data_IF_057116263124
#
_entry.id   IF_057116263124
#
_cell.length_a   1.000
_cell.length_b   1.000
_cell.length_c   1.000
_cell.angle_alpha   90.00
_cell.angle_beta   90.00
_cell.angle_gamma   90.00
#
_symmetry.space_group_name_H-M   'P 1'
#
loop_
_entity.id
_entity.type
_entity.pdbx_description
1 polymer ?
#
# COMPACT_ATOMS: atom_id res chain seq x y z
N UNK A 1 -16.07 -6.39 5.46
CA UNK A 1 -16.60 -5.71 7.41
C UNK A 1 -17.56 -4.84 7.19
N UNK A 2 -18.35 -5.03 8.18
CA UNK A 2 -19.88 -4.55 8.41
C UNK A 2 -20.07 -2.90 8.16
N UNK A 3 -19.22 -2.14 7.71
CA UNK A 3 -18.60 -0.88 8.29
C UNK A 3 -17.84 -0.40 7.11
N UNK A 4 -17.35 -1.09 6.18
CA UNK A 4 -17.44 -0.46 4.65
C UNK A 4 -17.65 0.35 3.82
N UNK A 5 -17.33 1.38 3.46
CA UNK A 5 -17.96 1.93 2.85
C UNK A 5 -17.40 2.18 1.22
N UNK A 6 -16.13 1.99 0.84
CA UNK A 6 -15.91 2.08 -0.39
C UNK A 6 -14.64 1.18 -0.77
N UNK A 7 -14.45 1.22 -1.99
CA UNK A 7 -12.91 0.62 -2.68
C UNK A 7 -12.32 1.54 -3.07
N UNK A 8 -10.81 2.07 -2.82
CA UNK A 8 -9.76 2.79 -3.09
C UNK A 8 -9.11 2.25 -4.45
N UNK A 9 -9.07 2.15 -5.90
CA UNK A 9 -8.19 1.83 -6.71
C UNK A 9 -7.00 2.58 -6.89
N UNK A 10 -6.05 3.23 -6.47
CA UNK A 10 -5.00 3.67 -6.45
C UNK A 10 -3.94 3.11 -8.13
N UNK A 11 -4.54 2.96 -8.74
CA UNK A 11 -3.81 2.32 -9.74
C UNK A 11 -3.43 1.11 -10.01
N UNK A 12 -4.09 0.29 -10.70
CA UNK A 12 -3.99 -1.34 -10.92
C UNK A 12 -3.16 -1.84 -12.36
N UNK A 13 -2.22 -2.56 -12.44
CA UNK A 13 -1.47 -2.91 -13.75
C UNK A 13 -2.70 -3.98 -13.85
N UNK A 14 -2.49 -4.33 -15.36
CA UNK A 14 -3.82 -5.26 -16.12
C UNK A 14 -2.94 -6.64 -15.76
N UNK A 15 -2.42 -7.15 -14.93
CA UNK A 15 -1.59 -8.31 -14.76
C UNK A 15 -1.83 -9.00 -13.44
N UNK A 16 -1.45 -10.10 -13.28
CA UNK A 16 -1.64 -10.91 -12.01
C UNK A 16 -3.08 -11.37 -11.35
N UNK A 17 -3.35 -11.48 -10.07
CA UNK A 17 -4.17 -12.48 -9.68
C UNK A 17 -4.22 -11.39 -8.21
N UNK A 18 -5.47 -11.19 -7.65
CA UNK A 18 -5.51 -10.33 -6.04
C UNK A 18 -5.72 -11.75 -5.43
N UNK A 19 -4.52 -11.19 -3.82
CA UNK A 19 -4.52 -12.37 -3.16
C UNK A 19 -5.83 -12.53 -2.08
N UNK A 20 -6.73 -11.57 -2.01
CA UNK A 20 -7.60 -11.20 -1.07
C UNK A 20 -7.75 -10.53 0.00
N UNK A 21 -8.63 -9.58 0.49
CA UNK A 21 -8.73 -8.79 1.30
C UNK A 21 -8.13 -9.12 2.64
N UNK A 22 -6.66 -8.67 2.85
CA UNK A 22 -6.71 -8.63 4.60
C UNK A 22 -7.29 -7.39 5.33
N UNK A 23 -8.30 -7.24 5.84
CA UNK A 23 -8.52 -6.43 6.88
C UNK A 23 -8.27 -5.60 8.49
N UNK A 24 -7.76 -4.96 9.10
CA UNK A 24 -7.94 -4.55 10.28
C UNK A 24 -9.01 -5.27 10.80
N UNK A 25 -9.44 -5.46 12.21
CA UNK A 25 -9.33 -6.28 12.86
C UNK A 25 -10.99 -4.75 13.26
N UNK A 26 -12.35 -5.23 13.46
CA UNK A 26 -13.47 -4.59 14.08
C UNK A 26 -12.84 -3.11 14.82
N UNK A 27 -13.84 -2.35 14.24
CA UNK A 27 -12.74 -1.06 15.38
C UNK A 27 -11.79 -0.04 15.42
N UNK A 28 -10.80 -0.80 14.42
CA UNK A 28 -9.41 -0.17 14.12
C UNK A 28 -9.02 -0.06 12.42
N UNK A 29 -8.15 1.16 12.30
CA UNK A 29 -8.32 1.33 11.05
C UNK A 29 -6.46 1.20 10.61
N UNK A 30 -6.58 1.52 9.62
CA UNK A 30 -4.83 1.38 9.33
C UNK A 30 -4.44 3.00 9.80
N UNK A 31 -3.34 2.95 10.61
CA UNK A 31 -2.80 4.07 10.86
C UNK A 31 -0.96 4.25 10.83
N UNK A 32 -0.58 3.47 9.85
CA UNK A 32 0.75 3.12 9.30
C UNK A 32 0.76 2.03 8.69
N UNK A 33 2.33 2.15 7.94
CA UNK A 33 2.51 1.29 7.09
C UNK A 33 3.99 0.55 6.80
N UNK A 34 4.55 -0.25 6.38
CA UNK A 34 5.69 -0.23 6.08
C UNK A 34 5.92 -0.96 4.40
N UNK A 35 6.39 -0.67 3.72
CA UNK A 35 6.85 -1.36 2.44
C UNK A 35 7.93 -2.19 2.05
N UNK A 36 7.68 -3.30 1.17
CA UNK A 36 9.07 -4.14 1.42
C UNK A 36 9.63 -3.75 -0.46
N UNK A 37 10.66 -3.52 -0.41
CA UNK A 37 11.37 -3.21 -2.37
C UNK A 37 12.66 -3.79 -1.78
N UNK A 38 12.55 -4.15 -3.43
CA UNK A 38 13.72 -4.77 -3.96
C UNK A 38 14.78 -3.65 -3.85
N UNK A 39 16.41 -3.86 -3.46
CA UNK A 39 17.27 -2.79 -3.56
C UNK A 39 17.66 -3.56 -5.04
N UNK A 40 18.17 -2.30 -5.73
CA UNK A 40 19.15 -2.07 -7.17
C UNK A 40 20.38 -3.28 -7.25
N UNK A 41 20.14 -4.15 -7.97
CA UNK A 41 20.91 -5.24 -7.65
C UNK A 41 21.91 -5.44 -9.51
N UNK A 42 22.05 -4.51 -9.80
CA UNK A 42 23.33 -4.38 -11.20
C UNK A 42 22.39 -5.00 -12.13
N UNK A 43 21.27 -5.51 -12.51
CA UNK A 43 20.79 -6.26 -13.34
C UNK A 43 19.54 -7.02 -12.76
N UNK A 44 18.34 -7.02 -13.59
CA UNK A 44 17.06 -7.67 -12.82
C UNK A 44 15.67 -6.71 -13.29
N UNK A 45 14.54 -7.03 -12.50
CA UNK A 45 13.80 -5.83 -12.47
C UNK A 45 14.12 -5.21 -10.70
N UNK A 46 14.97 -4.11 -11.26
CA UNK A 46 15.85 -3.47 -10.48
C UNK A 46 14.65 -2.56 -9.38
N UNK A 47 14.34 -2.23 -7.96
CA UNK A 47 13.50 -1.72 -7.15
C UNK A 47 12.25 -1.61 -7.51
N UNK A 48 11.59 -2.77 -7.23
CA UNK A 48 10.24 -3.12 -7.43
C UNK A 48 9.74 -3.23 -6.04
N UNK A 49 8.33 -2.55 -6.08
CA UNK A 49 7.65 -2.79 -4.83
C UNK A 49 7.13 -3.96 -4.69
N UNK A 50 7.04 -4.73 -3.17
CA UNK A 50 7.06 -6.48 -3.62
C UNK A 50 6.23 -6.60 -2.66
N UNK A 51 5.64 -6.03 -1.26
CA UNK A 51 4.79 -5.58 -0.21
C UNK A 51 4.09 -4.47 0.15
N UNK A 52 2.76 -4.28 0.53
CA UNK A 52 2.54 -3.25 1.76
C UNK A 52 1.66 -4.34 2.70
N UNK A 53 2.40 -3.00 3.91
CA UNK A 53 1.66 -3.88 5.42
C UNK A 53 1.10 -2.96 5.91
N UNK A 54 0.00 -2.99 6.39
CA UNK A 54 -0.49 -1.93 7.59
C UNK A 54 -0.36 -1.97 8.72
N UNK A 55 -0.23 -1.13 9.74
CA UNK A 55 -0.87 -1.27 11.02
C UNK A 55 -2.28 -0.69 11.10
N UNK A 56 -2.90 -1.38 12.06
CA UNK A 56 -4.25 -0.85 12.59
C UNK A 56 -3.96 -0.75 13.70
N UNK A 57 -5.10 0.55 14.36
CA UNK A 57 -5.36 0.93 15.84
C UNK A 57 -6.88 1.21 15.84
N UNK A 58 -7.37 1.11 17.01
CA UNK A 58 -8.50 1.90 17.61
C UNK A 58 -8.45 3.41 17.75
N UNK A 59 -8.93 3.85 17.99
CA UNK A 59 -9.92 5.13 18.57
C UNK A 59 -8.72 5.84 19.56
N UNK A 60 -9.39 4.54 20.60
CA UNK A 60 -8.48 4.60 21.75
C UNK A 60 -7.37 4.59 22.43
N UNK A 61 -6.67 4.41 20.92
CA UNK A 61 -4.77 4.04 20.80
C UNK A 61 -5.06 2.23 21.24
N UNK A 62 -6.21 2.11 21.49
CA UNK A 62 -6.17 -0.21 21.61
C UNK A 62 -5.82 -0.80 20.01
N UNK A 63 -5.46 -1.80 21.00
CA UNK A 63 -4.73 -2.89 19.86
C UNK A 63 -3.40 -2.12 18.75
N UNK A 64 -2.66 -3.46 18.71
CA UNK A 64 -1.41 -2.57 17.61
C UNK A 64 -1.64 -4.48 16.26
N UNK A 65 -2.17 -4.23 15.21
CA UNK A 65 -2.44 -5.49 14.22
C UNK A 65 -1.65 -4.83 13.06
N UNK A 66 -0.56 -5.80 12.35
CA UNK A 66 -0.34 -5.77 11.09
C UNK A 66 -0.92 -6.55 10.65
N UNK A 67 -1.26 -6.22 9.16
CA UNK A 67 -2.09 -6.64 7.99
C UNK A 67 -1.53 -6.72 7.05
N UNK A 68 -1.53 -7.58 5.93
CA UNK A 68 -1.03 -7.36 4.58
C UNK A 68 -1.69 -8.83 3.93
N UNK A 69 -2.26 -8.44 2.66
CA UNK A 69 -2.88 -9.41 1.57
C UNK A 69 -1.50 -10.19 1.20
N UNK A 70 -0.67 -10.06 0.59
CA UNK A 70 0.55 -10.48 0.43
C UNK A 70 2.07 -10.23 0.99
N UNK A 71 3.06 -10.96 1.28
CA UNK A 71 4.21 -10.37 2.03
C UNK A 71 4.96 -10.55 0.43
N UNK A 72 5.03 -10.62 -0.36
CA UNK A 72 5.98 -11.14 -2.00
C UNK A 72 7.14 -11.75 -1.86
N UNK A 73 8.01 -12.25 -2.43
CA UNK A 73 9.07 -13.02 -2.40
C UNK A 73 10.21 -12.01 -2.11
N UNK A 74 10.14 -10.99 -2.57
CA UNK A 74 11.49 -10.22 -2.56
C UNK A 74 11.74 -9.38 -1.81
N UNK A 75 13.06 -8.67 -1.85
CA UNK A 75 13.41 -7.27 -1.32
C UNK A 75 13.47 -7.34 0.25
N UNK A 76 13.69 -6.04 1.23
CA UNK A 76 13.94 -6.12 2.06
C UNK A 76 12.52 -4.85 2.50
N UNK A 77 11.95 -5.43 3.83
CA UNK A 77 11.11 -4.17 4.31
C UNK A 77 11.79 -3.28 5.21
N UNK A 78 11.38 -2.18 4.63
CA UNK A 78 11.79 -0.32 5.27
C UNK A 78 11.24 -0.12 6.87
N UNK A 79 11.35 0.48 7.37
CA UNK A 79 11.22 0.94 8.35
C UNK A 79 9.51 1.17 8.49
N UNK A 80 8.38 1.31 9.91
CA UNK A 80 7.45 1.50 9.86
C UNK A 80 7.20 3.50 9.90
N UNK A 81 6.62 3.98 9.33
CA UNK A 81 6.02 4.82 9.05
C UNK A 81 4.23 5.02 10.26
N UNK A 82 4.42 5.70 10.66
CA UNK A 82 2.89 6.36 11.55
C UNK A 82 2.16 7.42 10.88
N UNK A 83 1.32 7.63 11.02
CA UNK A 83 0.15 8.96 11.40
C UNK A 83 0.69 9.41 12.48
N UNK A 84 0.36 10.73 13.17
CA UNK A 84 0.17 11.42 14.32
C UNK A 84 -0.97 10.59 14.95
N UNK A 85 -0.66 10.13 16.53
CA UNK A 85 -1.33 9.44 17.19
C UNK A 85 -2.02 10.05 18.55
N UNK A 86 -1.49 11.61 18.48
CA UNK A 86 -2.16 12.69 19.69
C UNK A 86 -3.73 12.97 18.78
N UNK A 87 -3.84 12.93 17.83
CA UNK A 87 -4.58 13.86 16.98
C UNK A 87 -5.97 12.57 16.84
N UNK A 88 -5.53 11.45 17.30
CA UNK A 88 -6.29 10.10 16.05
C UNK A 88 -6.45 10.12 14.86
N UNK A 89 -5.28 10.26 14.36
CA UNK A 89 -5.19 10.39 12.84
C UNK A 89 -5.45 9.06 12.22
N UNK A 90 -5.54 8.61 11.41
CA UNK A 90 -5.91 7.05 10.34
C UNK A 90 -5.24 7.66 9.24
N UNK A 91 -4.91 6.62 8.03
CA UNK A 91 -4.58 6.74 6.60
C UNK A 91 -5.69 6.49 5.75
N UNK A 92 -5.98 7.43 4.86
CA UNK A 92 -7.51 7.92 4.10
C UNK A 92 -7.00 8.38 2.47
N UNK A 93 -5.85 7.87 2.27
CA UNK A 93 -5.05 8.24 0.84
C UNK A 93 -4.66 6.91 0.99
N UNK A 94 -3.84 6.63 -0.79
CA UNK A 94 -3.49 5.65 -1.24
C UNK A 94 -2.92 6.36 -3.14
N UNK A 95 -1.55 6.05 -2.89
CA UNK A 95 -0.78 6.51 -4.34
C UNK A 95 0.29 5.77 -4.50
N UNK A 96 0.48 5.22 -5.50
CA UNK A 96 1.81 4.32 -6.10
C UNK A 96 2.84 5.45 -7.32
N UNK A 97 3.77 5.00 -7.19
CA UNK A 97 5.05 5.83 -7.55
C UNK A 97 4.99 4.20 -8.57
N UNK A 98 4.96 4.64 -9.95
CA UNK A 98 4.94 3.78 -11.16
C UNK A 98 5.13 4.01 -12.52
N UNK A 99 5.86 3.03 -12.80
CA UNK A 99 7.14 3.63 -14.03
C UNK A 99 6.14 2.78 -15.49
N UNK A 100 6.34 4.07 -16.38
CA UNK A 100 5.18 3.96 -17.29
C UNK A 100 6.09 3.05 -18.29
N UNK A 101 5.06 2.65 -19.74
CA UNK A 101 5.37 1.50 -20.06
C UNK A 101 6.93 2.76 -21.48
N UNK A 102 7.66 1.24 -21.37
CA UNK A 102 9.06 1.90 -22.28
C UNK A 102 8.76 0.47 -23.57
N UNK A 103 8.05 -0.13 -24.02
CA UNK A 103 7.37 -0.04 -25.71
C UNK A 103 8.65 -1.54 -25.60
N UNK A 104 9.46 -2.28 -25.06
CA UNK A 104 9.91 -4.09 -24.77
C UNK A 104 10.68 -3.98 -23.25
N UNK A 105 9.47 -4.72 -22.25
CA UNK A 105 10.02 -5.53 -21.07
C UNK A 105 8.96 -4.81 -20.33
N UNK A 106 8.95 -5.70 -18.87
CA UNK A 106 7.24 -5.84 -18.15
C UNK A 106 6.96 -4.64 -17.37
N UNK A 107 5.71 -4.34 -17.78
CA UNK A 107 5.34 -3.02 -18.35
C UNK A 107 4.89 -2.01 -17.29
N UNK A 108 4.74 -2.21 -16.36
CA UNK A 108 3.98 -1.13 -14.91
C UNK A 108 4.23 -1.98 -13.19
N UNK A 109 5.25 -2.22 -12.96
CA UNK A 109 5.56 -2.55 -11.85
C UNK A 109 5.03 -1.29 -10.24
N UNK A 110 4.80 -1.18 -9.74
CA UNK A 110 4.87 0.11 -8.49
C UNK A 110 6.21 -0.22 -7.61
N UNK A 111 6.82 1.24 -7.83
CA UNK A 111 8.12 1.40 -7.06
C UNK A 111 7.98 1.80 -5.49
N UNK A 112 6.96 2.75 -5.80
CA UNK A 112 6.80 3.06 -3.77
C UNK A 112 5.53 3.43 -3.73
N UNK A 113 5.13 4.01 -1.95
CA UNK A 113 3.81 4.11 -1.45
C UNK A 113 3.63 4.93 -0.96
N UNK A 114 3.07 5.73 -1.16
CA UNK A 114 2.61 6.56 0.22
C UNK A 114 1.10 7.32 0.74
N UNK A 115 0.84 7.50 1.38
CA UNK A 115 -0.37 7.40 2.16
C UNK A 115 -0.64 8.93 2.35
N UNK A 116 -1.61 9.56 3.53
CA UNK A 116 -1.78 10.71 3.71
C UNK A 116 -3.02 10.32 5.20
N UNK A 117 -2.59 11.31 6.04
CA UNK A 117 -3.19 10.86 7.37
C UNK A 117 -4.13 11.91 7.79
N UNK A 118 -5.43 11.80 8.27
CA UNK A 118 -6.50 12.55 8.25
C UNK A 118 -7.44 12.05 9.73
N UNK A 119 -7.62 13.15 10.70
CA UNK A 119 -8.14 12.81 11.82
C UNK A 119 -9.69 12.91 12.27
N UNK A 120 -10.26 13.12 10.90
CA UNK A 120 -11.91 13.49 10.95
C UNK A 120 -11.55 15.58 10.42
N UNK A 121 -11.05 15.94 10.68
CA UNK A 121 -11.40 17.57 10.18
C UNK A 121 -9.88 18.49 10.38
N UNK A 122 -8.72 17.67 10.00
CA UNK A 122 -7.24 18.74 9.21
C UNK A 122 -6.93 17.16 8.47
N UNK A 123 -6.66 17.50 7.36
CA UNK A 123 -5.70 16.61 6.65
C UNK A 123 -3.98 17.04 7.40
N UNK A 124 -3.22 15.86 7.46
CA UNK A 124 -1.72 16.29 8.25
C UNK A 124 -1.32 17.37 7.06
N UNK A 125 -1.56 17.52 6.22
CA UNK A 125 -0.91 18.43 5.18
C UNK A 125 0.65 17.50 4.04
N UNK A 126 0.91 16.79 4.61
CA UNK A 126 2.22 15.95 4.35
C UNK A 126 1.83 14.52 3.98
N UNK A 127 2.84 14.12 3.38
CA UNK A 127 2.28 12.56 2.56
C UNK A 127 3.45 11.89 4.07
N UNK A 128 2.60 10.13 4.15
CA UNK A 128 3.71 9.35 5.33
C UNK A 128 3.61 8.59 4.04
N UNK A 129 5.59 8.74 3.92
CA UNK A 129 6.15 7.76 3.08
C UNK A 129 7.52 7.05 4.11
N UNK A 130 7.83 5.65 3.67
CA UNK A 130 8.40 5.05 3.82
C UNK A 130 10.08 5.55 3.03
N UNK A 131 11.07 5.24 3.79
CA UNK A 131 12.59 5.99 2.82
C UNK A 131 13.00 5.11 1.62
N UNK A 132 12.69 3.52 1.72
CA UNK A 132 13.37 2.75 1.03
C UNK A 132 12.69 2.68 -0.75
N UNK A 133 11.90 3.63 -0.60
CA UNK A 133 10.58 3.62 -2.46
C UNK A 133 11.94 3.33 -3.47
N UNK A 134 11.54 2.81 -4.38
CA UNK A 134 12.19 3.14 -5.55
C UNK A 134 12.64 4.34 -6.09
N UNK A 135 13.63 4.75 -6.82
CA UNK A 135 13.93 6.34 -7.73
C UNK A 135 13.18 6.36 -8.92
N UNK A 136 12.64 5.29 -9.06
CA UNK A 136 12.13 5.18 -10.62
C UNK A 136 10.36 5.63 -10.72
N UNK A 137 9.65 6.00 -12.35
CA UNK A 137 8.89 6.58 -12.04
C UNK A 137 7.60 7.59 -12.12
N UNK A 138 6.75 8.14 -11.77
CA UNK A 138 5.69 8.96 -11.61
C UNK A 138 5.27 8.34 -10.70
N UNK A 139 4.84 9.39 -9.59
CA UNK A 139 3.35 9.03 -8.76
C UNK A 139 2.27 9.64 -9.51
N UNK A 140 1.34 8.26 -9.31
CA UNK A 140 -0.28 8.47 -9.96
C UNK A 140 -0.72 9.10 -9.61
N UNK A 141 -1.92 9.97 -9.79
CA UNK A 141 -3.13 10.14 -9.30
C UNK A 141 -3.83 9.27 -8.29
N UNK A 142 -3.43 9.75 -7.03
CA UNK A 142 -4.23 8.63 -6.17
C UNK A 142 -5.21 8.64 -5.61
N UNK A 143 -6.10 8.48 -4.84
CA UNK A 143 -7.59 8.44 -4.29
C UNK A 143 -7.58 8.26 -2.93
N UNK A 144 -8.48 8.74 -2.62
CA UNK A 144 -8.79 8.71 -0.79
C UNK A 144 -10.72 8.31 -0.69
N UNK A 145 -10.70 7.77 0.60
CA UNK A 145 -11.53 8.20 1.10
C UNK A 145 -12.74 9.15 1.63
N UNK A 146 -13.25 9.00 1.03
CA UNK A 146 -14.86 9.75 1.90
C UNK A 146 -14.51 10.50 3.66
N UNK A 147 -15.27 11.51 3.13
CA UNK A 147 -15.13 12.13 5.21
C UNK A 147 -16.33 11.24 5.61
N UNK A 148 -15.45 11.05 6.85
CA UNK A 148 -15.67 10.14 7.85
C UNK A 148 -15.66 8.44 7.81
N UNK A 149 -14.45 8.20 6.66
CA UNK A 149 -14.06 7.30 6.62
C UNK A 149 -12.13 6.96 6.70
N UNK A 150 -11.77 5.49 6.73
CA UNK A 150 -10.48 5.66 6.49
C UNK A 150 -9.91 4.51 6.50
N UNK A 151 -8.69 4.07 5.91
CA UNK A 151 -8.34 2.77 5.23
C UNK A 151 -8.65 1.94 6.53
N UNK A 152 -8.93 0.45 6.14
CA UNK A 152 -9.26 -0.91 7.15
C UNK A 152 -9.00 -1.73 6.29
N UNK A 153 -8.46 -2.00 5.34
CA UNK A 153 -7.96 -3.05 4.33
C UNK A 153 -7.27 -2.71 3.19
N UNK A 154 -6.71 -3.56 2.76
CA UNK A 154 -5.43 -3.75 1.54
C UNK A 154 -5.72 -5.58 0.77
N UNK A 155 -5.90 -5.40 -0.52
CA UNK A 155 -5.99 -6.50 -1.26
C UNK A 155 -4.73 -6.70 -2.27
N UNK A 156 -3.65 -7.18 -2.36
CA UNK A 156 -2.81 -6.47 -3.49
C UNK A 156 -2.76 -7.72 -4.81
N UNK A 157 -2.30 -6.82 -5.70
CA UNK A 157 -2.65 -7.65 -7.21
C UNK A 157 -0.71 -7.66 -7.44
N UNK A 158 -0.71 -9.59 -7.57
CA UNK A 158 0.97 -9.74 -8.03
C UNK A 158 0.84 -10.64 -9.35
N UNK A 159 1.91 -10.33 -10.39
CA UNK A 159 2.23 -11.77 -10.49
C UNK A 159 2.53 -12.75 -10.27
N UNK A 160 2.20 -14.12 -10.66
CA UNK A 160 2.76 -15.64 -10.11
C UNK A 160 3.41 -16.24 -11.09
N UNK A 161 4.31 -15.96 -11.65
CA UNK A 161 4.86 -17.07 -12.26
C UNK A 161 4.97 -18.64 -11.45
N UNK A 162 5.04 -19.59 -12.16
CA UNK A 162 4.53 -21.04 -11.54
C UNK A 162 6.28 -21.78 -12.00
N UNK A 163 6.98 -20.49 -11.48
CA UNK A 163 8.50 -21.33 -12.39
C UNK A 163 8.99 -20.04 -10.95
N UNK A 164 9.86 -20.89 -9.92
CA UNK A 164 10.67 -19.93 -8.71
C UNK A 164 11.82 -19.32 -9.06
N UNK A 165 12.08 -19.39 -10.78
CA UNK A 165 13.23 -18.70 -11.07
C UNK A 165 13.14 -18.23 -11.85
N UNK A 166 11.65 -17.43 -12.40
CA UNK A 166 10.90 -16.46 -13.33
C UNK A 166 11.21 -15.01 -12.34
N UNK A 167 11.47 -14.40 -13.01
CA UNK A 167 11.52 -12.33 -12.34
C UNK A 167 10.28 -11.86 -12.51
N UNK A 168 8.98 -12.40 -12.64
CA UNK A 168 7.51 -12.21 -12.63
C UNK A 168 6.96 -11.74 -11.33
N UNK A 169 7.52 -11.07 -10.58
CA UNK A 169 6.95 -11.51 -9.27
C UNK A 169 7.25 -10.15 -8.38
N UNK A 170 6.79 -8.31 -9.43
CA UNK A 170 6.67 -7.34 -8.70
C UNK A 170 4.73 -7.36 -8.11
N UNK A 171 4.93 -6.37 -7.28
CA UNK A 171 3.71 -5.93 -7.05
C UNK A 171 2.81 -5.03 -8.33
N UNK A 172 2.39 -5.42 -8.86
CA UNK A 172 1.33 -5.01 -9.59
C UNK A 172 -0.09 -4.26 -9.59
N UNK A 173 -0.46 -3.50 -8.41
CA UNK A 173 -1.07 -2.86 -7.82
C UNK A 173 -1.60 -3.26 -6.88
N UNK A 174 -2.73 -2.41 -6.01
CA UNK A 174 -3.46 -2.86 -4.64
C UNK A 174 -4.95 -2.16 -4.55
N UNK A 175 -5.74 -3.17 -4.53
CA UNK A 175 -7.00 -2.06 -3.83
C UNK A 175 -6.72 -1.53 -2.00
N UNK A 176 -7.56 -0.62 -1.60
CA UNK A 176 -7.75 -0.32 -0.43
C UNK A 176 -9.33 -0.55 -0.04
N UNK A 177 -9.79 -1.34 1.43
CA UNK A 177 -10.69 -0.71 1.71
C UNK A 177 -11.15 0.52 2.39
N UNK A 178 -11.97 1.15 2.78
CA UNK A 178 -12.27 2.07 3.36
C UNK A 178 -13.28 1.88 4.49
N UNK A 179 -13.21 2.19 5.66
CA UNK A 179 -14.69 1.78 6.58
C UNK A 179 -14.85 3.18 7.35
N UNK A 180 -16.26 3.04 7.52
CA UNK A 180 -16.24 4.61 8.59
C UNK A 180 -16.15 4.65 9.62
N UNK A 181 -15.55 5.76 10.40
CA UNK A 181 -14.28 5.88 11.74
C UNK A 181 -15.51 5.87 13.10
#
# INVERSE_FOLDING_TARGET
>A
RSDFTSELQPSVGPWGIFFGYAYCPADTWAYGFQQRVQPYQYGGDDTALNAVRLFCRGKNGTGSYAINSYDGWWGDWGDVVYCNTTNNSFMYYAVFKIEDYQYSGDDTSANDFRSRCWNGTTSSGGYLQVTNGGGWGNWMNGTGCAQGSAICGINTKFEVSNDPSNDNTAMNGAFFACCSL
#
